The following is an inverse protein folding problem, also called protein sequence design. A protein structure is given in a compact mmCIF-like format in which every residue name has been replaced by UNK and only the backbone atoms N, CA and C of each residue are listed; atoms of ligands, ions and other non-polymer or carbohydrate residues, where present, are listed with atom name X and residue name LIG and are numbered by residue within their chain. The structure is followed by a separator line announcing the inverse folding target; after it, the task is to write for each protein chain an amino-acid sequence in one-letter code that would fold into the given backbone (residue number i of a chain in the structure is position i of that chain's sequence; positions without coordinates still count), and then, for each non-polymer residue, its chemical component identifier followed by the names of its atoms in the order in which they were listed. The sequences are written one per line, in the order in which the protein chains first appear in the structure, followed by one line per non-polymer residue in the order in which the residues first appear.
data_IF_112772196862
#
_entry.id   IF_112772196862
#
_cell.length_a   1.000
_cell.length_b   1.000
_cell.length_c   1.000
_cell.angle_alpha   90.00
_cell.angle_beta   90.00
_cell.angle_gamma   90.00
#
_symmetry.space_group_name_H-M   'P 1'
#
loop_
_entity.id
_entity.type
_entity.pdbx_description
1 polymer ?
#
# COMPACT_ATOMS: atom_id res chain seq x y z
N UNK A 1 -24.50 -19.75 52.24
CA UNK A 1 -25.00 -19.60 50.87
C UNK A 1 -25.01 -18.70 50.13
N UNK A 2 -24.09 -18.56 48.92
CA UNK A 2 -24.07 -17.77 48.02
C UNK A 2 -22.26 -16.54 48.38
N UNK A 3 -21.43 -17.04 47.59
CA UNK A 3 -20.36 -16.17 47.64
C UNK A 3 -20.23 -15.51 46.44
N UNK A 4 -19.83 -14.42 45.96
CA UNK A 4 -19.95 -14.02 43.97
C UNK A 4 -18.99 -13.73 43.74
N UNK A 5 -19.25 -14.10 42.35
CA UNK A 5 -18.37 -15.03 41.41
C UNK A 5 -18.02 -13.67 40.56
N UNK A 6 -16.81 -12.76 41.26
CA UNK A 6 -15.98 -12.02 39.96
C UNK A 6 -15.48 -12.63 38.20
N UNK A 7 -16.56 -12.21 37.55
CA UNK A 7 -16.22 -12.34 36.06
C UNK A 7 -14.61 -11.14 35.97
N UNK A 8 -13.60 -12.09 35.74
CA UNK A 8 -12.00 -12.02 35.54
C UNK A 8 -12.91 -11.57 33.81
N UNK A 9 -12.29 -10.57 33.39
CA UNK A 9 -12.11 -10.28 32.31
C UNK A 9 -11.23 -10.62 31.50
N UNK A 10 -10.98 -11.70 30.90
CA UNK A 10 -9.39 -12.26 29.94
C UNK A 10 -9.14 -11.37 29.09
N UNK A 11 -8.29 -10.06 29.29
CA UNK A 11 -8.12 -9.41 28.90
C UNK A 11 -6.97 -9.89 27.68
N UNK A 12 -6.97 -11.04 26.85
CA UNK A 12 -5.68 -12.03 26.05
C UNK A 12 -4.95 -10.47 26.25
N UNK A 13 -3.79 -9.91 26.57
CA UNK A 13 -2.56 -9.54 26.35
C UNK A 13 -1.41 -10.49 25.01
N UNK A 14 -1.90 -9.81 23.74
CA UNK A 14 -0.74 -10.25 23.16
C UNK A 14 0.86 -10.10 23.55
N UNK A 15 1.36 -10.95 24.41
CA UNK A 15 2.67 -10.53 24.72
C UNK A 15 3.95 -10.45 23.36
N UNK A 16 3.69 -9.64 22.56
CA UNK A 16 4.85 -9.55 21.67
C UNK A 16 5.86 -9.19 22.02
N UNK A 17 6.95 -10.24 21.60
CA UNK A 17 7.96 -10.13 22.08
C UNK A 17 8.56 -8.60 21.63
N UNK A 18 9.52 -7.78 23.03
CA UNK A 18 10.21 -6.40 22.23
C UNK A 18 11.25 -6.35 21.39
N UNK A 19 11.05 -7.68 20.44
CA UNK A 19 12.46 -7.64 19.68
C UNK A 19 11.73 -8.54 18.20
N UNK A 20 9.89 -8.52 18.44
CA UNK A 20 9.80 -8.54 16.80
C UNK A 20 9.29 -7.57 15.71
N UNK A 21 9.54 -7.95 15.07
CA UNK A 21 9.61 -7.19 13.46
C UNK A 21 9.02 -7.64 12.39
N UNK A 22 8.02 -6.77 11.74
CA UNK A 22 7.10 -6.81 10.18
C UNK A 22 7.86 -6.31 9.23
N UNK A 23 8.10 -6.55 7.85
CA UNK A 23 8.34 -5.95 6.84
C UNK A 23 6.41 -5.01 6.58
N UNK A 24 7.63 -3.74 6.32
CA UNK A 24 5.68 -2.47 6.70
C UNK A 24 5.77 -1.97 5.06
N UNK A 25 5.01 -1.12 4.32
CA UNK A 25 5.11 -0.28 4.00
C UNK A 25 3.72 0.42 3.74
N UNK A 26 3.28 1.81 3.17
CA UNK A 26 2.22 2.79 3.91
C UNK A 26 2.21 2.57 2.26
N UNK A 27 0.36 2.28 1.70
CA UNK A 27 0.42 2.91 0.12
C UNK A 27 -1.56 3.43 0.25
N UNK A 28 -1.88 3.20 -0.78
CA UNK A 28 -3.57 3.53 -1.66
C UNK A 28 -3.73 2.64 -1.74
N UNK A 29 -5.18 2.36 -1.03
CA UNK A 29 -6.08 0.77 -1.67
C UNK A 29 -7.34 0.94 -2.18
N UNK A 30 -6.91 0.46 -3.24
CA UNK A 30 -7.95 0.41 -4.27
C UNK A 30 -8.91 -0.36 -3.84
N UNK A 31 -10.42 0.33 -3.81
CA UNK A 31 -11.58 -0.07 -4.06
C UNK A 31 -12.18 -1.47 -4.98
N UNK A 32 -12.74 -2.32 -4.30
CA UNK A 32 -13.45 -3.51 -5.15
C UNK A 32 -13.07 -3.33 -6.73
N UNK A 33 -14.29 -2.34 -7.05
CA UNK A 33 -14.21 -1.89 -8.54
C UNK A 33 -12.95 -1.60 -9.15
N UNK A 34 -11.95 -0.59 -8.68
CA UNK A 34 -10.74 -0.40 -9.12
C UNK A 34 -9.67 -1.61 -9.39
N UNK A 35 -9.80 -2.37 -7.90
CA UNK A 35 -9.30 -3.57 -8.04
C UNK A 35 -9.54 -5.06 -9.23
N UNK A 36 -11.23 -4.78 -9.61
CA UNK A 36 -11.05 -5.89 -10.31
C UNK A 36 -10.80 -5.11 -11.90
N UNK A 37 -10.73 -3.69 -11.89
CA UNK A 37 -10.27 -3.28 -13.38
C UNK A 37 -8.58 -3.46 -13.60
N UNK A 38 -7.97 -2.95 -12.20
CA UNK A 38 -6.22 -3.50 -12.31
C UNK A 38 -6.18 -4.78 -12.28
N UNK A 39 -6.55 -6.36 -12.02
CA UNK A 39 -6.56 -7.00 -12.21
C UNK A 39 -6.77 -7.81 -13.95
N UNK A 40 -7.88 -6.85 -14.48
CA UNK A 40 -8.00 -7.09 -16.12
C UNK A 40 -7.24 -6.45 -16.93
N UNK A 41 -6.65 -5.18 -16.59
CA UNK A 41 -5.49 -4.77 -16.58
C UNK A 41 -4.20 -5.50 -16.82
N UNK A 42 -3.60 -6.32 -15.76
CA UNK A 42 -2.70 -7.13 -15.43
C UNK A 42 -2.76 -8.51 -16.39
N UNK A 43 -3.95 -8.77 -16.23
CA UNK A 43 -4.20 -10.29 -16.74
C UNK A 43 -4.08 -10.14 -18.24
N UNK A 44 -4.50 -8.64 -19.20
CA UNK A 44 -4.08 -8.52 -20.61
C UNK A 44 -2.54 -8.74 -20.64
N UNK A 45 -2.37 -7.79 -19.71
CA UNK A 45 -0.72 -7.62 -19.71
C UNK A 45 -0.54 -9.09 -19.82
N UNK A 46 -0.57 -9.96 -18.43
CA UNK A 46 0.10 -11.19 -18.47
C UNK A 46 0.08 -12.10 -19.95
N UNK A 47 -0.92 -11.71 -20.93
CA UNK A 47 -1.25 -12.65 -21.96
C UNK A 47 -0.21 -12.04 -22.99
N UNK A 48 -0.21 -10.99 -23.33
CA UNK A 48 0.98 -10.30 -24.05
C UNK A 48 2.50 -10.31 -23.62
N UNK A 49 2.99 -10.18 -21.95
CA UNK A 49 4.18 -9.68 -21.75
C UNK A 49 5.01 -11.11 -21.05
N UNK A 50 4.02 -12.31 -20.58
CA UNK A 50 4.25 -13.32 -19.68
C UNK A 50 4.41 -12.65 -18.40
N UNK A 51 5.51 -13.09 -17.85
CA UNK A 51 5.76 -12.66 -16.11
C UNK A 51 4.80 -13.49 -14.80
N UNK A 52 5.42 -12.95 -14.00
CA UNK A 52 4.30 -13.49 -12.34
C UNK A 52 3.21 -12.43 -12.13
N UNK A 53 1.72 -12.39 -12.36
CA UNK A 53 0.97 -11.44 -12.19
C UNK A 53 0.92 -11.62 -10.13
N UNK A 54 0.73 -10.57 -9.96
CA UNK A 54 0.64 -9.52 -8.74
C UNK A 54 -0.96 -10.26 -8.14
N UNK A 55 -0.92 -11.25 -7.54
CA UNK A 55 -2.24 -11.69 -6.59
C UNK A 55 -3.52 -10.11 -6.99
N UNK A 56 -4.34 -10.45 -7.20
CA UNK A 56 -5.41 -9.18 -6.92
C UNK A 56 -5.75 -8.20 -5.49
N UNK A 57 -5.66 -8.94 -4.46
CA UNK A 57 -5.57 -8.59 -2.97
C UNK A 57 -4.52 -7.30 -3.08
N UNK A 58 -3.55 -8.10 -3.51
CA UNK A 58 -1.76 -7.51 -3.35
C UNK A 58 -1.96 -6.16 -4.03
N UNK A 59 -2.79 -5.78 -5.11
CA UNK A 59 -2.94 -4.67 -5.82
C UNK A 59 -2.65 -3.61 -5.14
N UNK A 60 -1.82 -2.44 -4.88
CA UNK A 60 -1.50 -1.05 -4.30
C UNK A 60 -0.71 -0.34 -4.94
N UNK A 61 -1.06 1.15 -4.74
CA UNK A 61 -0.06 1.80 -5.06
C UNK A 61 0.77 2.62 -3.55
N UNK A 62 2.08 2.31 -3.78
CA UNK A 62 3.00 2.11 -2.36
C UNK A 62 3.78 3.73 -2.22
N UNK A 63 3.45 4.19 -1.49
CA UNK A 63 3.51 5.82 -1.37
C UNK A 63 5.14 5.89 -0.26
N UNK A 64 5.12 5.00 0.58
CA UNK A 64 6.85 4.53 1.32
C UNK A 64 7.25 3.06 1.97
N UNK A 65 7.59 2.77 1.32
CA UNK A 65 8.61 1.26 1.85
C UNK A 65 9.64 1.61 3.34
N UNK A 66 9.04 1.06 4.30
CA UNK A 66 9.62 1.03 5.74
C UNK A 66 10.58 -0.30 5.69
N UNK A 67 10.59 -1.05 4.93
CA UNK A 67 11.35 -2.48 5.13
C UNK A 67 11.09 -2.69 6.35
N UNK A 68 11.93 -4.06 7.17
CA UNK A 68 11.92 -4.46 8.28
C UNK A 68 12.01 -3.21 9.84
N UNK A 69 10.62 -3.50 9.83
CA UNK A 69 10.15 -2.04 10.98
C UNK A 69 9.55 -2.76 12.61
N UNK A 70 10.64 -2.45 14.05
CA UNK A 70 9.83 -2.97 14.84
C UNK A 70 8.58 -2.85 15.36
N UNK A 71 8.12 -3.89 15.50
CA UNK A 71 6.59 -3.74 16.05
C UNK A 71 6.57 -3.15 17.12
N UNK A 72 7.14 -2.91 17.94
CA UNK A 72 7.10 -2.33 19.47
C UNK A 72 6.79 -0.29 19.18
N UNK A 73 7.23 -0.11 18.15
CA UNK A 73 6.93 1.32 17.13
C UNK A 73 5.54 1.11 16.51
N UNK A 74 4.76 0.93 16.85
CA UNK A 74 3.80 0.01 15.64
C UNK A 74 2.55 1.59 15.87
N UNK A 75 1.99 1.74 17.64
CA UNK A 75 1.79 2.86 17.29
C UNK A 75 2.08 4.02 17.31
N UNK A 76 3.56 4.46 17.43
CA UNK A 76 4.31 5.56 16.98
C UNK A 76 3.99 5.64 15.48
N UNK A 77 3.95 4.80 14.56
CA UNK A 77 3.60 4.66 13.10
C UNK A 77 2.54 5.04 12.78
N UNK A 78 1.57 4.53 13.40
CA UNK A 78 0.33 4.93 13.15
C UNK A 78 -0.27 6.25 13.35
N UNK A 79 0.55 7.00 14.66
CA UNK A 79 -0.03 8.36 14.63
C UNK A 79 0.47 9.27 13.86
N UNK A 80 1.60 8.93 13.63
CA UNK A 80 2.58 9.64 11.97
C UNK A 80 1.71 9.85 11.20
N UNK A 81 1.15 8.46 10.75
CA UNK A 81 0.34 8.04 9.56
C UNK A 81 -1.07 9.14 10.01
N UNK A 82 -1.80 9.24 10.44
CA UNK A 82 -3.43 9.76 11.17
C UNK A 82 -2.54 11.49 11.12
N UNK A 83 -1.42 12.12 11.96
CA UNK A 83 -0.92 13.07 11.49
C UNK A 83 -0.90 13.98 10.24
N UNK A 84 -0.09 13.07 9.47
CA UNK A 84 -0.02 13.23 8.30
C UNK A 84 -1.18 13.87 7.67
N UNK A 85 -2.05 13.54 7.73
CA UNK A 85 -3.87 14.00 7.30
C UNK A 85 -3.31 13.30 5.35
N UNK A 86 -4.54 13.09 5.35
CA UNK A 86 -5.01 12.34 4.13
C UNK A 86 -6.65 12.86 3.61
N UNK A 87 -6.24 13.28 2.02
CA UNK A 87 -7.46 13.61 1.51
C UNK A 87 -7.93 12.80 0.46
N UNK A 88 -8.54 12.83 0.00
CA UNK A 88 -9.55 11.82 -0.95
C UNK A 88 -8.59 12.37 -2.39
N UNK A 89 -8.27 11.72 -3.76
CA UNK A 89 -7.58 12.28 -4.87
C UNK A 89 -8.18 11.36 -5.87
N UNK A 90 -8.72 11.75 -6.90
CA UNK A 90 -8.91 10.78 -8.05
C UNK A 90 -7.73 10.56 -8.98
N UNK A 91 -7.19 9.41 -9.12
CA UNK A 91 -6.18 9.39 -9.58
C UNK A 91 -6.39 8.60 -11.11
N UNK A 92 -6.30 8.98 -12.29
CA UNK A 92 -6.13 8.50 -13.62
C UNK A 92 -5.12 7.93 -14.25
N UNK A 93 -5.76 6.16 -14.06
CA UNK A 93 -4.09 5.76 -14.44
C UNK A 93 -4.44 5.03 -15.97
N UNK A 94 -3.54 5.80 -16.56
CA UNK A 94 -3.74 6.01 -18.10
C UNK A 94 -2.36 5.27 -18.63
N UNK A 95 -1.48 4.52 -18.07
CA UNK A 95 -0.12 4.53 -18.67
C UNK A 95 -0.01 2.82 -17.89
N UNK A 96 0.44 2.06 -18.98
CA UNK A 96 1.20 0.76 -18.19
C UNK A 96 2.89 0.84 -19.38
N UNK A 97 3.54 0.45 -18.45
CA UNK A 97 5.41 0.77 -18.26
C UNK A 97 5.59 -0.38 -17.82
N UNK A 98 7.32 -0.12 -17.73
CA UNK A 98 7.93 -1.29 -16.81
C UNK A 98 9.24 -0.79 -16.76
N UNK A 99 9.67 -1.23 -15.38
CA UNK A 99 11.00 -0.90 -14.25
C UNK A 99 12.24 -2.09 -15.10
N UNK A 100 12.46 -2.10 -16.59
CA UNK A 100 13.26 -2.65 -16.82
C UNK A 100 14.66 -3.37 -16.26
N UNK A 101 15.04 -2.71 -15.00
CA UNK A 101 16.85 -3.40 -14.43
C UNK A 101 15.32 -4.27 -13.47
N UNK A 102 14.31 -4.11 -12.63
CA UNK A 102 13.35 -4.68 -12.12
C UNK A 102 12.67 -5.80 -12.34
N UNK A 103 12.33 -5.85 -13.92
CA UNK A 103 11.52 -6.37 -14.40
C UNK A 103 10.47 -6.33 -13.77
N UNK A 104 9.58 -5.56 -13.71
CA UNK A 104 8.70 -5.46 -13.00
C UNK A 104 7.50 -4.33 -14.27
N UNK A 105 6.11 -4.96 -14.62
CA UNK A 105 5.26 -4.40 -15.25
C UNK A 105 4.47 -3.57 -14.39
N UNK A 106 4.20 -2.23 -14.92
CA UNK A 106 3.56 -1.30 -14.06
C UNK A 106 2.06 -0.84 -14.21
N UNK A 107 0.56 -0.26 -14.20
CA UNK A 107 -0.15 0.59 -14.41
C UNK A 107 0.09 2.34 -13.33
N UNK A 108 0.08 2.88 -14.38
CA UNK A 108 0.72 4.22 -13.90
C UNK A 108 -0.44 5.57 -13.99
N UNK A 109 0.15 6.69 -14.06
CA UNK A 109 -0.44 7.85 -14.29
C UNK A 109 -0.12 8.27 -15.31
N UNK A 110 -0.36 8.93 -16.47
CA UNK A 110 0.18 9.75 -18.03
C UNK A 110 0.90 10.53 -17.25
N UNK A 111 0.16 11.52 -16.16
CA UNK A 111 0.98 12.76 -16.22
C UNK A 111 1.12 13.08 -14.34
N UNK A 112 2.25 13.81 -14.01
CA UNK A 112 2.31 14.25 -12.57
C UNK A 112 0.90 14.29 -11.84
N UNK A 113 0.85 13.90 -10.43
CA UNK A 113 -0.70 14.41 -9.74
C UNK A 113 0.34 15.06 -8.23
N UNK A 114 -0.12 16.27 -8.54
CA UNK A 114 0.86 17.10 -7.22
C UNK A 114 0.31 16.54 -6.20
N UNK A 115 -0.83 16.64 -5.81
CA UNK A 115 -1.87 16.45 -4.30
C UNK A 115 -0.58 14.54 -3.80
N UNK A 116 -0.32 13.58 -4.52
CA UNK A 116 -0.43 12.29 -4.75
C UNK A 116 1.65 12.25 -4.13
N UNK A 117 1.98 13.36 -5.22
CA UNK A 117 3.60 13.71 -4.68
C UNK A 117 3.71 14.35 -3.64
N UNK A 118 2.66 15.18 -3.07
CA UNK A 118 2.63 16.01 -1.89
C UNK A 118 2.70 15.24 -0.69
N UNK A 119 1.44 14.19 -0.73
CA UNK A 119 1.48 13.44 0.32
C UNK A 119 2.24 12.22 0.63
N UNK A 120 3.30 11.45 -0.37
CA UNK A 120 4.33 11.17 -0.70
C UNK A 120 5.07 11.29 0.19
N UNK A 121 5.75 12.49 -0.06
CA UNK A 121 6.96 13.44 0.16
C UNK A 121 6.62 13.90 1.70
N UNK A 122 5.10 14.38 1.80
CA UNK A 122 5.38 14.41 3.54
C UNK A 122 5.08 13.09 4.30
N UNK A 123 4.36 12.25 3.86
CA UNK A 123 4.80 11.24 4.64
C UNK A 123 6.28 10.76 4.85
N UNK A 124 6.87 10.47 3.95
CA UNK A 124 8.69 9.74 3.55
C UNK A 124 9.47 11.15 4.62
N UNK A 125 9.16 12.25 4.82
CA UNK A 125 9.92 13.22 5.40
C UNK A 125 9.48 13.05 6.84
N UNK A 126 8.24 12.68 7.54
CA UNK A 126 7.57 12.61 8.83
C UNK A 126 8.54 11.31 9.19
N UNK A 127 8.28 10.43 8.68
CA UNK A 127 9.05 9.07 8.98
C UNK A 127 10.69 9.19 8.83
N UNK A 128 11.07 10.02 7.67
CA UNK A 128 12.51 10.05 8.32
C UNK A 128 13.22 10.86 9.37
N UNK A 129 11.72 11.93 9.69
CA UNK A 129 12.66 13.05 10.83
C UNK A 129 12.16 12.08 12.24
N UNK A 130 11.56 11.25 12.42
CA UNK A 130 11.69 9.84 13.62
C UNK A 130 12.55 8.87 13.29
N UNK A 131 13.22 8.97 12.54
CA UNK A 131 14.27 7.43 12.26
C UNK A 131 13.63 6.49 12.01
N UNK A 132 12.49 6.28 11.38
CA UNK A 132 12.13 5.28 10.87
C UNK A 132 12.83 4.69 9.43
N UNK A 133 13.33 3.83 8.66
CA UNK A 133 13.93 3.90 7.32
C UNK A 133 12.61 3.53 6.04
N UNK A 134 12.95 4.86 5.37
CA UNK A 134 12.73 4.57 3.83
C UNK A 134 13.41 4.26 3.02
N UNK A 135 12.63 3.92 2.10
CA UNK A 135 12.66 3.56 0.79
C UNK A 135 14.26 4.80 0.04
N UNK A 136 15.66 4.60 -0.27
CA UNK A 136 16.40 5.70 -1.13
C UNK A 136 15.72 5.95 -2.34
N UNK A 137 14.94 4.94 -3.05
CA UNK A 137 14.43 5.37 -4.54
C UNK A 137 13.08 6.54 -4.49
N UNK A 138 13.41 7.70 -5.16
CA UNK A 138 12.30 8.31 -5.34
C UNK A 138 11.04 8.01 -5.50
N UNK A 139 9.87 8.64 -5.40
CA UNK A 139 8.88 8.10 -5.12
C UNK A 139 8.23 8.25 -6.75
N UNK A 140 7.91 6.81 -7.43
CA UNK A 140 7.60 6.75 -8.71
C UNK A 140 5.85 5.79 -8.33
N UNK A 141 4.52 7.15 -8.89
CA UNK A 141 3.79 6.85 -8.34
C UNK A 141 2.90 5.31 -9.54
N UNK A 142 2.66 4.59 -9.12
CA UNK A 142 2.70 3.35 -9.86
C UNK A 142 1.71 1.97 -9.21
N UNK A 143 1.16 0.89 -9.71
CA UNK A 143 0.95 -0.11 -9.30
C UNK A 143 1.47 -1.29 -10.04
N UNK A 144 2.35 -2.10 -8.98
CA UNK A 144 2.70 -3.01 -9.92
C UNK A 144 1.51 -3.94 -10.06
N UNK A 145 1.65 -4.57 -11.79
CA UNK A 145 1.14 -5.58 -11.97
C UNK A 145 1.38 -7.03 -12.22
N UNK A 146 3.24 -6.67 -12.92
CA UNK A 146 3.54 -8.69 -13.34
C UNK A 146 4.92 -7.91 -12.45
N UNK A 147 5.71 -8.94 -12.36
CA UNK A 147 6.82 -9.26 -11.83
C UNK A 147 7.14 -9.96 -12.52
N UNK A 148 9.15 -10.28 -12.80
CA UNK A 148 9.89 -10.98 -13.79
C UNK A 148 9.37 -10.32 -15.42
N UNK A 149 9.31 -9.30 -15.60
CA UNK A 149 8.89 -9.06 -16.87
C UNK A 149 9.40 -7.85 -17.31
N UNK A 150 9.24 -7.55 -18.91
CA UNK A 150 9.44 -6.40 -18.94
C UNK A 150 8.55 -5.96 -20.26
N UNK A 151 7.74 -4.71 -20.62
CA UNK A 151 7.40 -4.12 -21.76
C UNK A 151 7.28 -2.76 -22.35
N UNK A 152 7.32 -2.66 -23.44
CA UNK A 152 7.12 -1.19 -23.98
C UNK A 152 6.36 -0.40 -23.09
N UNK A 153 6.67 0.76 -23.46
CA UNK A 153 5.26 1.56 -22.78
C UNK A 153 3.95 1.53 -24.08
N UNK A 154 2.80 1.57 -23.03
CA UNK A 154 1.59 2.00 -23.63
C UNK A 154 0.51 2.33 -23.10
N UNK A 155 -0.66 2.90 -23.78
CA UNK A 155 -1.60 3.48 -22.80
C UNK A 155 -2.44 2.27 -22.49
N UNK A 156 -2.86 2.35 -21.15
CA UNK A 156 -4.52 1.58 -21.02
C UNK A 156 -5.88 2.18 -21.36
N UNK A 157 -6.51 1.47 -22.12
CA UNK A 157 -7.59 1.74 -22.54
C UNK A 157 -9.07 0.36 -22.26
N UNK A 158 -9.59 0.86 -21.73
CA UNK A 158 -10.36 2.29 -20.93
C UNK A 158 -9.24 2.88 -19.91
N UNK A 159 -9.06 4.03 -20.00
CA UNK A 159 -8.23 4.79 -19.21
C UNK A 159 -9.64 4.59 -17.37
N UNK A 160 -8.27 3.80 -16.43
CA UNK A 160 -8.72 3.41 -15.10
C UNK A 160 -8.75 4.89 -14.17
N UNK A 161 -9.82 4.99 -13.90
CA UNK A 161 -10.20 6.14 -12.45
C UNK A 161 -10.36 5.71 -11.24
N UNK A 162 -9.66 6.04 -10.31
CA UNK A 162 -9.56 5.15 -9.19
C UNK A 162 -9.53 7.08 -7.93
N UNK A 163 -11.00 6.87 -7.12
CA UNK A 163 -10.88 7.68 -6.31
C UNK A 163 -10.28 7.63 -4.98
N UNK A 164 -8.65 7.51 -4.48
CA UNK A 164 -7.87 7.01 -3.69
C UNK A 164 -8.63 7.44 -2.21
N UNK A 165 -9.40 7.03 -1.44
CA UNK A 165 -9.68 7.16 -0.64
C UNK A 165 -9.67 6.16 0.75
N UNK A 166 -8.36 5.74 0.50
CA UNK A 166 -7.93 4.92 1.47
C UNK A 166 -6.64 4.88 1.84
N UNK A 167 -5.65 5.44 2.75
CA UNK A 167 -4.56 5.00 2.97
C UNK A 167 -4.57 4.19 3.73
N UNK A 168 -3.15 3.26 3.63
CA UNK A 168 -3.01 1.74 4.83
C UNK A 168 -1.61 1.82 4.92
N UNK A 169 -1.85 1.46 6.30
CA UNK A 169 -0.12 0.62 6.66
C UNK A 169 -0.57 -0.83 6.46
N UNK A 170 0.31 -1.65 5.34
CA UNK A 170 0.31 -2.96 5.19
C UNK A 170 1.64 -3.62 6.07
N UNK A 171 1.73 -5.15 6.37
CA UNK A 171 2.04 -5.60 6.60
C UNK A 171 2.36 -6.93 5.52
N UNK A 172 3.65 -7.07 4.57
CA UNK A 172 4.16 -7.78 4.02
C UNK A 172 4.45 -8.80 4.72
N UNK A 173 3.70 -10.30 4.84
CA UNK A 173 3.89 -11.91 4.66
C UNK A 173 4.16 -12.50 3.79
N UNK A 174 5.56 -13.16 3.90
CA UNK A 174 5.93 -14.24 3.40
C UNK A 174 5.32 -15.38 3.54
N UNK A 175 4.30 -16.14 3.01
CA UNK A 175 4.36 -17.51 2.92
C UNK A 175 4.34 -18.48 2.08
N UNK A 176 4.58 -19.94 2.15
CA UNK A 176 4.81 -20.63 1.05
C UNK A 176 3.79 -20.46 -0.32
N UNK A 177 2.56 -19.84 -0.09
CA UNK A 177 1.82 -19.72 -1.38
C UNK A 177 2.72 -18.01 -2.54
N UNK A 178 3.35 -17.52 -1.85
CA UNK A 178 3.39 -16.09 -1.88
C UNK A 178 3.50 -14.86 -0.95
N UNK A 179 3.23 -13.60 -1.40
CA UNK A 179 3.38 -12.82 -0.25
C UNK A 179 1.58 -12.31 -0.18
N UNK A 180 1.40 -12.03 1.28
CA UNK A 180 0.39 -11.30 1.60
C UNK A 180 0.44 -10.28 2.01
N UNK A 181 -0.25 -9.39 1.54
CA UNK A 181 -0.86 -8.09 2.58
C UNK A 181 -1.44 -8.19 3.59
N UNK A 182 -1.44 -7.29 4.83
CA UNK A 182 -2.71 -7.68 5.68
C UNK A 182 -2.36 -6.03 6.39
N UNK A 183 -3.57 -5.48 6.22
CA UNK A 183 -3.87 -4.19 6.91
C UNK A 183 -3.90 -4.05 8.28
N UNK A 184 -2.70 -3.43 9.03
CA UNK A 184 -2.18 -3.10 10.26
C UNK A 184 -3.33 -1.53 10.70
N UNK A 185 -3.24 -0.71 10.12
CA UNK A 185 -3.66 0.43 10.28
C UNK A 185 -4.47 0.86 8.94
N UNK A 186 -5.59 1.77 9.16
CA UNK A 186 -6.47 2.45 8.05
C UNK A 186 -6.78 3.53 8.40
N UNK A 187 -6.81 4.48 7.31
CA UNK A 187 -7.20 6.08 7.27
C UNK A 187 -8.10 6.27 5.69
N UNK A 188 -9.10 6.73 6.13
CA UNK A 188 -10.43 6.67 5.66
C UNK A 188 -10.64 8.16 5.25
N UNK A 189 -10.23 8.81 4.44
CA UNK A 189 -10.22 10.34 3.93
C UNK A 189 -11.66 10.83 4.41
N UNK A 190 -11.15 12.26 5.30
CA UNK A 190 -12.46 12.87 5.86
C UNK A 190 -12.98 13.43 4.40
N UNK A 191 -15.01 12.92 4.19
CA UNK A 191 -15.36 14.16 3.59
C UNK A 191 -15.34 15.77 4.15
N UNK A 192 -14.67 16.30 3.06
CA UNK A 192 -15.04 18.19 3.69
C UNK A 192 -16.43 17.90 3.86
N UNK A 193 -17.26 18.09 4.77
CA UNK A 193 -18.35 18.89 4.79
C UNK A 193 -17.99 20.09 4.04
N UNK A 194 -19.03 20.64 3.05
CA UNK A 194 -19.12 21.47 2.17
C UNK A 194 -18.85 23.17 3.14
#
# INVERSE_FOLDING_TARGET
MSAPFQFAVHRTLYNTPMTASARLFIGLTPPPAVRQQLAMARDQAHVQFGGKPVPADNLHLTLAFLGQTSLSRLDELTRLIDQCGFMAMTLQLAAIGSFSSAKVVWAGLAERHIALDALAGRLRRVLQQQDFSVDAQGFNAHVTLLRKAVCPAHTITPTIIWRASQLSLYESRSTPAGVEYHILHRLLSHQMAD
#
